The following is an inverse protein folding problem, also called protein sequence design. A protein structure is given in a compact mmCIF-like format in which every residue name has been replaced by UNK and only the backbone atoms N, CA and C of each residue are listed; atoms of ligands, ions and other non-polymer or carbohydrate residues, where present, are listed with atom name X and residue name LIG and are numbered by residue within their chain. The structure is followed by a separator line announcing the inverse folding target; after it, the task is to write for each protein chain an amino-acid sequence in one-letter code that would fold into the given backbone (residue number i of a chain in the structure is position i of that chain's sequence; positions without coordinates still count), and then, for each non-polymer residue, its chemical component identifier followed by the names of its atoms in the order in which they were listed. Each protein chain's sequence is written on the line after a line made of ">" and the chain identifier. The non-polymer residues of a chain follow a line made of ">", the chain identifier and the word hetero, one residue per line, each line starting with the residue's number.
data_IF_342621871479
#
_entry.id   IF_342621871479
#
_cell.length_a   1.000
_cell.length_b   1.000
_cell.length_c   1.000
_cell.angle_alpha   90.00
_cell.angle_beta   90.00
_cell.angle_gamma   90.00
#
_symmetry.space_group_name_H-M   'P 1'
#
loop_
_entity.id
_entity.type
_entity.pdbx_description
1 polymer ?
#
# COMPACT_ATOMS: atom_id res chain seq x y z
N UNK A 1 15.07 -16.41 -14.32
CA UNK A 1 13.15 -15.61 -14.65
C UNK A 1 13.00 -14.58 -13.74
N UNK A 2 13.42 -14.02 -13.29
CA UNK A 2 12.71 -12.79 -12.81
C UNK A 2 11.53 -12.02 -12.60
N UNK A 3 10.48 -12.38 -11.61
CA UNK A 3 9.07 -12.01 -12.14
C UNK A 3 8.88 -10.65 -12.39
N UNK A 4 8.67 -10.12 -13.68
CA UNK A 4 8.29 -8.89 -13.57
C UNK A 4 6.62 -8.28 -12.77
N UNK A 5 6.25 -8.95 -11.65
CA UNK A 5 5.05 -8.61 -11.44
C UNK A 5 5.27 -7.67 -10.07
N UNK A 6 4.09 -6.58 -10.36
CA UNK A 6 3.62 -6.02 -9.09
C UNK A 6 3.78 -6.50 -7.74
N UNK A 7 4.96 -6.41 -6.67
CA UNK A 7 4.99 -6.26 -5.41
C UNK A 7 3.92 -6.13 -4.60
N UNK A 8 2.92 -6.60 -4.02
CA UNK A 8 1.91 -6.12 -2.88
C UNK A 8 3.22 -5.73 -1.79
N UNK A 9 3.29 -4.45 -1.67
CA UNK A 9 3.83 -4.23 -0.38
C UNK A 9 3.29 -3.94 1.25
N UNK A 10 2.02 -3.45 0.89
CA UNK A 10 1.63 -3.12 2.19
C UNK A 10 -0.13 -3.66 1.94
N UNK A 11 -1.16 -4.40 2.61
CA UNK A 11 -2.29 -3.92 2.49
C UNK A 11 -3.08 -3.97 3.66
N UNK A 12 -4.02 -3.16 4.07
CA UNK A 12 -4.93 -2.45 5.24
C UNK A 12 -5.57 -3.63 5.57
N UNK A 13 -5.28 -5.02 6.53
CA UNK A 13 -6.15 -6.12 6.51
C UNK A 13 -7.44 -5.15 7.70
N UNK A 14 -6.81 -4.44 8.64
CA UNK A 14 -8.32 -4.00 9.32
C UNK A 14 -8.87 -3.00 8.65
N UNK A 15 -8.89 -2.03 7.95
CA UNK A 15 -10.06 -1.77 6.62
C UNK A 15 -11.10 -2.98 5.92
N UNK A 16 -10.70 -4.08 5.93
CA UNK A 16 -11.27 -5.35 5.71
C UNK A 16 -12.32 -6.16 6.73
N UNK A 17 -12.28 -5.63 7.69
CA UNK A 17 -13.01 -6.09 8.95
C UNK A 17 -14.02 -4.99 9.39
N UNK A 18 -13.45 -3.81 9.53
CA UNK A 18 -14.01 -2.80 10.07
C UNK A 18 -15.04 -1.63 9.24
N UNK A 19 -14.89 -2.05 7.94
CA UNK A 19 -15.60 -1.07 6.75
C UNK A 19 -16.07 -2.00 5.66
N UNK A 20 -17.12 -2.10 4.81
CA UNK A 20 -17.67 -2.63 3.84
C UNK A 20 -17.50 -1.68 2.52
N UNK A 21 -16.65 -2.34 1.76
CA UNK A 21 -16.23 -1.19 0.71
C UNK A 21 -17.28 -1.71 -0.48
N UNK A 22 -18.00 -0.19 -1.04
CA UNK A 22 -18.47 -0.01 -2.39
C UNK A 22 -18.38 -0.66 -3.36
N UNK A 23 -16.97 0.38 -3.61
CA UNK A 23 -16.30 0.54 -4.81
C UNK A 23 -14.69 0.46 -4.21
N UNK A 24 -14.08 0.36 -5.21
CA UNK A 24 -12.37 0.58 -5.16
C UNK A 24 -12.04 1.14 -6.23
N UNK A 25 -11.18 2.58 -6.02
CA UNK A 25 -10.50 3.16 -6.64
C UNK A 25 -9.05 2.93 -6.71
N UNK A 26 -8.56 3.04 -7.69
CA UNK A 26 -6.65 3.23 -8.14
C UNK A 26 -6.43 4.56 -8.03
N UNK A 27 -5.38 4.68 -6.86
CA UNK A 27 -4.52 5.94 -6.71
C UNK A 27 -3.10 5.94 -6.99
N UNK A 28 -2.75 7.05 -7.61
CA UNK A 28 -1.11 6.89 -7.56
C UNK A 28 -0.49 8.08 -6.77
N UNK A 29 0.54 8.05 -5.93
CA UNK A 29 1.20 8.80 -5.13
C UNK A 29 2.60 9.38 -5.81
N UNK A 30 3.27 10.32 -6.00
CA UNK A 30 4.78 10.64 -5.95
C UNK A 30 5.43 10.13 -4.41
N UNK A 31 6.60 9.53 -4.36
CA UNK A 31 6.95 10.04 -3.51
C UNK A 31 8.72 9.88 -4.03
N UNK A 32 9.05 10.30 -3.25
CA UNK A 32 10.77 10.88 -2.58
C UNK A 32 11.47 9.46 -2.57
N UNK A 33 12.73 9.68 -2.75
CA UNK A 33 13.80 8.39 -2.80
C UNK A 33 13.55 7.60 -1.36
N UNK A 34 14.07 8.22 -0.40
CA UNK A 34 13.95 7.83 1.17
C UNK A 34 12.62 7.38 1.20
N UNK A 35 11.67 7.47 0.84
CA UNK A 35 9.93 6.95 1.22
C UNK A 35 10.11 5.52 0.26
N UNK A 36 10.65 5.29 -0.94
CA UNK A 36 11.00 4.98 -1.60
C UNK A 36 11.80 3.26 -1.30
N UNK A 37 12.90 3.86 0.02
CA UNK A 37 13.90 2.86 0.36
C UNK A 37 13.29 2.38 1.43
N UNK A 38 12.39 3.01 2.37
CA UNK A 38 11.43 2.74 3.43
C UNK A 38 10.47 1.65 3.14
N UNK A 39 9.25 2.05 1.66
CA UNK A 39 8.70 1.12 1.28
C UNK A 39 9.35 -0.34 0.98
N UNK A 40 10.22 -0.28 0.84
CA UNK A 40 11.06 -1.52 -0.08
C UNK A 40 11.59 -2.42 0.99
N UNK A 41 11.85 -1.73 1.90
CA UNK A 41 12.23 -2.32 3.31
C UNK A 41 11.44 -3.58 4.00
N UNK A 42 9.99 -2.51 3.81
CA UNK A 42 8.47 -3.21 4.26
C UNK A 42 8.45 -2.74 5.71
N UNK A 43 8.99 -1.45 5.65
CA UNK A 43 8.30 -0.11 6.90
C UNK A 43 7.60 0.72 6.19
N UNK A 44 6.59 0.50 6.25
CA UNK A 44 5.33 1.18 6.18
C UNK A 44 4.28 0.63 6.60
N UNK A 45 3.19 1.31 7.27
CA UNK A 45 2.21 1.00 7.78
C UNK A 45 0.78 2.38 7.15
N UNK A 46 0.11 1.72 6.46
CA UNK A 46 -1.38 1.99 6.45
C UNK A 46 -2.54 2.06 6.97
N UNK A 47 -2.70 1.38 8.48
CA UNK A 47 -3.79 0.88 9.32
C UNK A 47 -4.50 1.74 9.99
N UNK A 48 -4.25 3.21 10.04
CA UNK A 48 -4.63 4.83 10.59
C UNK A 48 -4.40 5.93 9.68
N UNK A 49 -4.38 5.52 8.15
CA UNK A 49 -4.43 6.38 7.01
C UNK A 49 -5.91 6.48 6.90
N UNK A 50 -6.02 7.83 6.27
CA UNK A 50 -7.45 8.67 5.71
C UNK A 50 -7.07 9.21 4.75
N UNK A 51 -8.02 9.17 3.49
CA UNK A 51 -8.09 9.97 2.74
C UNK A 51 -9.65 11.48 2.67
#
# INVERSE_FOLDING_TARGET
>A
MKQSGTKTVATNRRARHDYTFFDRYEAGLILTGTEIKSIRSGNVDIQRSFV
#
